data_IF_456450914031
#
_entry.id   IF_456450914031
#
_cell.length_a   1.000
_cell.length_b   1.000
_cell.length_c   1.000
_cell.angle_alpha   90.00
_cell.angle_beta   90.00
_cell.angle_gamma   90.00
#
_symmetry.space_group_name_H-M   'P 1'
#
loop_
_entity.id
_entity.type
_entity.pdbx_description
1 polymer ?
#
# COMPACT_ATOMS: atom_id res chain seq x y z
N UNK A 1 -15.51 5.26 -65.93
CA UNK A 1 -17.17 6.33 -65.54
C UNK A 1 -17.91 4.23 -65.50
N UNK A 2 -18.09 4.39 -63.95
CA UNK A 2 -16.91 4.47 -62.65
C UNK A 2 -17.15 3.05 -61.84
N UNK A 3 -16.11 2.30 -61.49
CA UNK A 3 -15.86 1.29 -60.91
C UNK A 3 -16.04 2.06 -59.20
N UNK A 4 -17.49 1.66 -58.38
CA UNK A 4 -17.51 1.67 -57.43
C UNK A 4 -17.93 0.19 -56.72
N UNK A 5 -16.73 -0.13 -55.41
CA UNK A 5 -16.54 -1.29 -54.82
C UNK A 5 -18.14 -1.47 -54.17
N UNK A 6 -17.99 -3.04 -53.68
CA UNK A 6 -18.82 -3.66 -52.32
C UNK A 6 -17.42 -3.58 -51.91
N UNK A 7 -17.87 -3.36 -50.68
CA UNK A 7 -17.20 -4.22 -49.23
C UNK A 7 -17.57 -3.66 -47.92
N UNK A 8 -18.35 -3.98 -47.50
CA UNK A 8 -18.41 -4.91 -46.13
C UNK A 8 -18.11 -3.61 -44.93
N UNK A 9 -19.70 -3.27 -44.31
CA UNK A 9 -19.14 -2.72 -42.87
C UNK A 9 -19.63 -4.40 -41.90
N UNK A 10 -18.11 -4.68 -42.01
CA UNK A 10 -17.27 -4.88 -41.01
C UNK A 10 -16.82 -4.05 -39.74
N UNK A 11 -17.42 -3.66 -38.70
CA UNK A 11 -17.26 -3.10 -37.31
C UNK A 11 -16.32 -3.81 -37.18
N UNK A 12 -14.84 -3.47 -36.71
CA UNK A 12 -13.76 -4.41 -36.30
C UNK A 12 -14.28 -4.81 -34.57
N UNK A 13 -15.02 -5.57 -34.29
CA UNK A 13 -15.28 -5.80 -32.82
C UNK A 13 -13.56 -6.17 -32.02
N UNK A 14 -12.90 -5.58 -31.85
CA UNK A 14 -11.70 -6.11 -31.01
C UNK A 14 -10.56 -6.43 -31.78
N UNK A 15 -9.47 -5.30 -31.25
CA UNK A 15 -8.07 -5.22 -31.57
C UNK A 15 -7.82 -3.92 -32.24
N UNK A 16 -7.50 -2.48 -31.26
CA UNK A 16 -6.85 -1.76 -31.80
C UNK A 16 -7.18 -0.50 -31.30
N UNK A 17 -7.00 -0.32 -29.58
CA UNK A 17 -7.18 1.17 -29.05
C UNK A 17 -5.52 0.96 -28.15
N UNK A 18 -4.14 0.61 -28.85
CA UNK A 18 -3.20 1.42 -28.09
C UNK A 18 -3.04 3.04 -28.28
N UNK A 19 -3.32 3.53 -26.82
CA UNK A 19 -3.48 4.84 -26.86
C UNK A 19 -2.40 5.25 -27.25
N UNK A 20 -1.54 5.82 -27.50
CA UNK A 20 -0.17 6.44 -27.39
C UNK A 20 0.42 7.74 -26.57
N UNK A 21 -0.69 8.48 -25.97
CA UNK A 21 -0.36 9.31 -25.00
C UNK A 21 -1.92 9.62 -24.54
N UNK A 22 -1.54 10.19 -22.77
CA UNK A 22 -3.09 10.81 -22.25
C UNK A 22 -3.13 12.46 -23.34
N UNK A 23 -4.52 12.26 -24.08
CA UNK A 23 -4.57 13.34 -24.52
C UNK A 23 -5.57 14.36 -23.48
N UNK A 24 -6.44 14.41 -23.03
CA UNK A 24 -7.70 14.36 -22.14
C UNK A 24 -6.78 15.23 -21.05
N UNK A 25 -5.54 15.47 -20.86
CA UNK A 25 -4.75 15.56 -19.49
C UNK A 25 -5.20 17.31 -19.18
N UNK A 26 -5.50 17.66 -20.04
CA UNK A 26 -5.80 19.54 -19.92
C UNK A 26 -6.91 19.41 -19.23
N UNK A 27 -7.92 18.37 -19.80
CA UNK A 27 -9.53 18.57 -19.53
C UNK A 27 -9.57 18.04 -17.94
N UNK A 28 -8.85 16.85 -17.80
CA UNK A 28 -8.48 16.84 -16.27
C UNK A 28 -8.14 17.47 -15.32
N UNK A 29 -7.35 18.52 -16.44
CA UNK A 29 -6.54 19.47 -15.06
C UNK A 29 -7.67 20.82 -15.04
N UNK A 30 -8.11 21.15 -15.91
CA UNK A 30 -8.92 21.88 -16.11
C UNK A 30 -10.25 21.80 -14.48
N UNK A 31 -10.91 20.30 -14.93
CA UNK A 31 -11.80 19.50 -14.06
C UNK A 31 -11.63 19.68 -12.40
N UNK A 32 -10.31 19.69 -12.29
CA UNK A 32 -9.30 19.48 -10.90
C UNK A 32 -9.59 21.42 -10.52
N UNK A 33 -8.86 22.11 -11.66
CA UNK A 33 -9.06 23.41 -11.32
C UNK A 33 -10.23 23.88 -11.17
N UNK A 34 -11.07 23.50 -11.48
CA UNK A 34 -12.50 23.84 -11.14
C UNK A 34 -13.17 24.07 -9.79
N UNK A 35 -12.52 22.74 -9.03
CA UNK A 35 -13.18 22.59 -8.15
C UNK A 35 -12.54 24.51 -6.86
N UNK A 36 -11.49 24.79 -7.06
CA UNK A 36 -10.96 25.87 -6.52
C UNK A 36 -12.53 27.03 -6.84
N UNK A 37 -12.93 27.13 -7.90
CA UNK A 37 -14.17 28.26 -7.81
C UNK A 37 -15.41 28.02 -7.48
N UNK A 38 -15.37 26.80 -6.92
CA UNK A 38 -16.93 26.34 -6.21
C UNK A 38 -16.78 26.82 -4.60
N UNK A 39 -15.98 27.91 -4.33
CA UNK A 39 -15.59 28.47 -3.09
C UNK A 39 -16.83 29.27 -2.90
N UNK A 40 -17.92 29.73 -3.66
CA UNK A 40 -18.96 30.93 -3.36
C UNK A 40 -20.11 29.82 -3.03
N UNK A 41 -20.44 29.98 -2.02
CA UNK A 41 -22.15 29.49 -1.59
C UNK A 41 -23.18 29.22 -2.38
N UNK A 42 -23.33 28.18 -2.56
CA UNK A 42 -24.89 27.90 -3.06
C UNK A 42 -25.46 26.29 -2.10
N UNK A 43 -25.88 26.51 -0.68
CA UNK A 43 -26.87 25.86 0.03
C UNK A 43 -27.92 25.20 -0.85
N UNK A 44 -27.87 25.61 -1.80
CA UNK A 44 -29.99 25.49 -2.33
C UNK A 44 -29.57 24.13 -3.52
N UNK A 45 -30.28 22.96 -3.08
CA UNK A 45 -30.36 21.78 -4.16
C UNK A 45 -31.50 22.12 -4.63
N UNK A 46 -31.18 22.93 -6.12
CA UNK A 46 -32.21 23.01 -7.34
C UNK A 46 -32.07 22.07 -8.40
N UNK A 47 -32.95 21.48 -8.35
CA UNK A 47 -33.34 20.66 -9.58
C UNK A 47 -31.72 19.53 -10.16
N UNK A 48 -31.72 18.59 -9.72
CA UNK A 48 -31.52 17.07 -10.70
C UNK A 48 -30.32 16.57 -10.62
N UNK A 49 -29.82 15.82 -10.51
CA UNK A 49 -28.41 15.80 -10.38
C UNK A 49 -27.68 16.82 -9.59
N UNK A 50 -26.35 16.57 -9.11
CA UNK A 50 -25.53 17.34 -8.14
C UNK A 50 -24.58 18.46 -9.39
N UNK A 51 -24.21 19.24 -9.29
CA UNK A 51 -24.25 20.33 -10.05
C UNK A 51 -22.54 19.37 -10.70
N UNK A 52 -21.91 18.84 -8.95
CA UNK A 52 -20.54 18.28 -8.97
C UNK A 52 -20.50 16.89 -9.89
N UNK A 53 -21.86 16.14 -9.78
CA UNK A 53 -21.59 14.29 -10.55
C UNK A 53 -21.40 14.74 -11.68
N UNK A 54 -21.96 15.86 -12.67
CA UNK A 54 -21.67 15.68 -14.31
C UNK A 54 -20.15 15.31 -14.17
N UNK A 55 -19.00 16.40 -13.68
CA UNK A 55 -17.67 16.50 -13.55
C UNK A 55 -16.80 15.47 -12.98
N UNK A 56 -17.33 14.51 -12.11
CA UNK A 56 -16.94 13.87 -11.78
C UNK A 56 -17.37 12.21 -12.58
N UNK A 57 -18.63 12.00 -13.17
CA UNK A 57 -18.95 11.32 -14.40
C UNK A 57 -17.99 11.46 -15.42
N UNK A 58 -17.40 12.51 -15.62
CA UNK A 58 -16.78 12.69 -17.02
C UNK A 58 -15.03 12.37 -16.59
N UNK A 59 -14.87 12.62 -15.34
CA UNK A 59 -13.48 12.42 -15.00
C UNK A 59 -12.82 10.93 -14.94
N UNK A 60 -14.37 10.17 -14.38
CA UNK A 60 -14.22 8.60 -14.22
C UNK A 60 -13.85 8.50 -15.59
N UNK A 61 -14.71 8.76 -16.58
CA UNK A 61 -15.01 8.23 -18.23
C UNK A 61 -13.86 8.31 -18.64
N UNK A 62 -12.89 9.50 -18.73
CA UNK A 62 -12.09 10.04 -19.01
C UNK A 62 -10.82 8.87 -18.36
N UNK A 63 -10.22 8.47 -17.39
CA UNK A 63 -9.97 8.21 -16.96
C UNK A 63 -9.89 6.64 -16.73
N UNK A 64 -11.25 5.67 -17.06
CA UNK A 64 -11.61 4.77 -17.07
C UNK A 64 -11.07 4.08 -18.54
N UNK A 65 -10.87 4.78 -19.31
CA UNK A 65 -10.33 4.62 -20.63
C UNK A 65 -8.48 4.06 -20.62
N UNK A 66 -8.12 4.13 -19.88
CA UNK A 66 -6.57 3.92 -19.34
C UNK A 66 -6.49 2.82 -18.71
N UNK A 67 -7.87 2.43 -18.20
CA UNK A 67 -7.34 1.08 -17.45
C UNK A 67 -6.44 -0.12 -18.39
N UNK A 68 -6.67 -0.41 -19.17
CA UNK A 68 -5.81 -1.65 -19.78
C UNK A 68 -4.22 -0.47 -20.09
N UNK A 69 -3.74 0.48 -20.46
CA UNK A 69 -2.70 1.04 -20.11
C UNK A 69 -2.13 2.73 -19.34
N UNK A 70 -2.38 1.95 -18.27
CA UNK A 70 -2.31 2.73 -17.42
C UNK A 70 -1.07 3.54 -17.00
N UNK A 71 0.14 3.31 -17.65
CA UNK A 71 1.42 3.73 -17.50
C UNK A 71 1.36 5.34 -18.46
N UNK A 72 0.64 5.09 -19.16
CA UNK A 72 0.23 6.47 -19.94
C UNK A 72 0.11 7.95 -19.34
N UNK A 73 -0.85 7.69 -18.17
CA UNK A 73 -0.98 9.01 -17.27
C UNK A 73 0.46 9.48 -16.40
N UNK A 74 1.65 8.62 -16.33
CA UNK A 74 2.34 8.68 -15.70
C UNK A 74 3.68 10.34 -16.05
N UNK A 75 3.19 10.90 -16.91
CA UNK A 75 3.87 12.07 -17.72
C UNK A 75 3.00 13.27 -17.22
N UNK A 76 1.94 13.49 -16.79
CA UNK A 76 0.84 14.47 -16.48
C UNK A 76 0.57 13.94 -15.04
N UNK A 77 0.58 12.75 -14.16
CA UNK A 77 -0.09 12.39 -12.77
C UNK A 77 0.80 13.70 -11.62
N UNK A 78 1.79 13.42 -11.76
CA UNK A 78 2.63 14.49 -10.79
C UNK A 78 1.86 15.84 -10.63
N UNK A 79 1.71 16.81 -12.00
CA UNK A 79 0.89 17.76 -11.79
C UNK A 79 -0.21 17.59 -11.58
N UNK A 80 -1.25 16.93 -11.61
CA UNK A 80 -3.08 16.92 -11.36
C UNK A 80 -2.57 16.41 -10.32
N UNK A 81 -1.63 15.43 -9.04
CA UNK A 81 -1.66 15.27 -8.29
C UNK A 81 -1.28 16.29 -7.03
N UNK A 82 -0.58 17.71 -7.79
CA UNK A 82 -0.06 18.59 -6.90
C UNK A 82 -1.28 19.40 -7.00
N UNK A 83 -1.95 19.98 -8.02
CA UNK A 83 -2.53 20.46 -8.18
C UNK A 83 -4.83 20.22 -7.04
N UNK A 84 -4.23 18.73 -7.05
CA UNK A 84 -5.02 18.26 -6.13
C UNK A 84 -5.05 18.55 -4.22
N UNK A 85 -3.27 17.94 -4.15
CA UNK A 85 -2.80 18.42 -2.78
C UNK A 85 -2.74 19.98 -2.43
N UNK A 86 -2.77 20.63 -3.20
CA UNK A 86 -2.83 22.30 -3.45
C UNK A 86 -4.60 22.60 -2.56
N UNK A 87 -5.61 22.18 -3.56
CA UNK A 87 -6.88 22.33 -2.72
C UNK A 87 -6.96 21.78 -1.27
N UNK A 88 -6.24 20.81 -1.35
CA UNK A 88 -6.77 20.04 -0.12
C UNK A 88 -5.91 20.70 1.07
N UNK A 89 -4.63 21.02 0.76
CA UNK A 89 -3.92 21.78 1.61
C UNK A 89 -4.42 23.52 2.12
N UNK A 90 -5.13 23.76 1.10
CA UNK A 90 -5.64 24.91 1.45
C UNK A 90 -6.80 25.73 2.28
N UNK A 91 -6.37 26.10 3.33
CA UNK A 91 -7.56 26.24 4.60
C UNK A 91 -8.89 27.32 3.91
N UNK A 92 -8.60 28.09 2.73
CA UNK A 92 -9.58 28.35 2.03
C UNK A 92 -11.00 27.96 1.43
N UNK A 93 -10.31 26.54 0.78
CA UNK A 93 -11.35 26.19 0.51
C UNK A 93 -12.42 25.02 1.31
N UNK A 94 -13.31 24.98 0.74
CA UNK A 94 -14.44 24.18 1.53
C UNK A 94 -14.58 22.47 1.78
N UNK A 95 -15.20 22.15 2.21
CA UNK A 95 -15.21 20.87 2.68
C UNK A 95 -15.71 19.86 2.13
N UNK A 96 -16.44 20.33 0.72
CA UNK A 96 -16.92 19.61 -0.13
C UNK A 96 -16.14 19.43 -1.34
N UNK A 97 -14.98 21.11 -1.35
CA UNK A 97 -14.03 21.05 -2.75
C UNK A 97 -13.12 19.76 -2.16
N UNK A 98 -12.52 19.45 -0.93
CA UNK A 98 -11.54 18.70 -0.15
C UNK A 98 -12.00 17.35 -0.46
N UNK A 99 -13.27 16.89 -0.02
CA UNK A 99 -13.81 15.57 -0.75
C UNK A 99 -14.15 15.17 -2.06
N UNK A 100 -14.06 16.34 -2.76
CA UNK A 100 -14.52 16.29 -4.17
C UNK A 100 -12.70 15.95 -4.88
N UNK A 101 -12.04 16.62 -4.44
CA UNK A 101 -10.54 16.40 -4.96
C UNK A 101 -10.01 15.07 -4.54
N UNK A 102 -10.13 14.53 -3.18
CA UNK A 102 -10.28 13.35 -3.05
C UNK A 102 -10.82 12.03 -3.91
N UNK A 103 -11.88 12.40 -4.28
CA UNK A 103 -12.26 11.72 -5.30
C UNK A 103 -12.14 11.21 -6.07
N UNK A 104 -11.36 12.67 -7.05
CA UNK A 104 -10.39 12.47 -8.44
C UNK A 104 -9.44 11.82 -7.87
N UNK A 105 -8.51 11.85 -6.96
CA UNK A 105 -7.37 11.36 -6.82
C UNK A 105 -7.52 9.82 -6.35
N UNK A 106 -8.83 9.33 -5.77
CA UNK A 106 -9.50 7.57 -5.68
C UNK A 106 -9.28 7.48 -6.88
N UNK A 107 -10.18 7.95 -8.07
CA UNK A 107 -10.26 7.79 -9.07
C UNK A 107 -8.67 7.11 -10.10
N UNK A 108 -8.20 8.36 -9.76
CA UNK A 108 -6.63 7.89 -10.73
C UNK A 108 -5.92 6.94 -9.87
N UNK A 109 -6.19 6.51 -8.48
CA UNK A 109 -5.48 5.26 -7.15
C UNK A 109 -5.90 4.19 -8.24
N UNK A 110 -7.69 4.03 -8.41
CA UNK A 110 -7.95 3.14 -9.03
C UNK A 110 -7.48 2.24 -10.47
N UNK A 111 -7.12 3.24 -11.12
CA UNK A 111 -6.48 2.96 -12.59
C UNK A 111 -5.00 2.89 -12.43
N UNK A 112 -4.37 3.85 -12.36
CA UNK A 112 -2.74 3.74 -12.09
C UNK A 112 -2.04 2.67 -11.27
N UNK A 113 -3.18 2.83 -10.03
CA UNK A 113 -2.63 1.82 -8.66
C UNK A 113 -1.61 2.37 -7.42
N UNK A 114 -1.98 1.98 -6.20
CA UNK A 114 -1.39 2.61 -5.39
C UNK A 114 -0.02 2.77 -5.35
N UNK A 115 0.21 1.81 -5.44
CA UNK A 115 1.92 2.31 -5.44
C UNK A 115 2.83 3.52 -6.20
N UNK A 116 2.09 3.90 -7.32
CA UNK A 116 2.29 4.93 -8.04
C UNK A 116 2.33 5.94 -7.51
N UNK A 117 0.88 5.95 -7.13
CA UNK A 117 0.55 7.78 -6.75
C UNK A 117 0.85 8.20 -5.14
N UNK A 118 1.57 6.95 -4.39
CA UNK A 118 2.01 7.11 -3.47
C UNK A 118 3.65 7.81 -3.24
N UNK A 119 3.96 7.61 -4.62
CA UNK A 119 5.78 8.15 -4.75
C UNK A 119 5.48 9.66 -5.38
N UNK A 120 4.13 10.04 -5.47
CA UNK A 120 3.85 11.46 -6.05
C UNK A 120 3.29 12.51 -4.51
N UNK A 121 2.80 11.67 -3.69
CA UNK A 121 2.54 11.93 -2.71
C UNK A 121 3.26 13.06 -1.78
N UNK A 122 2.93 14.51 -1.41
CA UNK A 122 3.72 15.24 -0.47
C UNK A 122 4.57 14.24 0.89
N UNK A 123 5.79 14.50 0.66
CA UNK A 123 7.19 13.85 1.91
C UNK A 123 7.10 14.33 2.79
N UNK A 124 6.33 15.18 3.35
CA UNK A 124 6.74 16.06 4.74
C UNK A 124 6.11 16.22 5.88
N UNK A 125 7.02 16.29 6.99
CA UNK A 125 6.70 16.22 8.28
C UNK A 125 5.71 16.77 9.06
N UNK A 126 6.01 18.25 7.95
CA UNK A 126 5.11 19.04 8.34
C UNK A 126 3.10 18.66 7.94
N UNK A 127 3.02 18.09 7.40
CA UNK A 127 1.67 17.08 6.79
C UNK A 127 1.26 16.30 7.96
N UNK A 128 2.00 15.52 8.70
CA UNK A 128 2.04 14.57 9.33
C UNK A 128 0.30 15.38 10.30
N UNK A 129 0.88 16.67 11.15
CA UNK A 129 -0.32 16.96 12.23
C UNK A 129 -1.65 17.15 11.50
N UNK A 130 -1.58 17.99 9.81
CA UNK A 130 -2.59 18.58 9.61
C UNK A 130 -3.65 17.10 8.97
N UNK A 131 -2.98 16.39 8.12
CA UNK A 131 -3.36 14.83 7.89
C UNK A 131 -4.33 14.50 8.66
N UNK A 132 -3.53 14.11 10.01
CA UNK A 132 -3.86 13.35 10.75
C UNK A 132 -5.35 14.23 11.26
N UNK A 133 -5.48 15.32 11.69
CA UNK A 133 -6.34 16.23 11.99
C UNK A 133 -7.56 16.11 11.16
N UNK A 134 -7.45 16.28 9.76
CA UNK A 134 -8.39 15.86 8.91
C UNK A 134 -9.07 14.77 8.75
N UNK A 135 -8.51 13.41 9.30
CA UNK A 135 -8.59 12.23 8.75
C UNK A 135 -9.37 11.63 10.68
N UNK A 136 -8.85 12.29 11.48
CA UNK A 136 -9.85 12.24 12.90
C UNK A 136 -11.06 13.38 12.52
N UNK A 137 -11.04 13.81 12.06
CA UNK A 137 -12.72 14.70 11.89
C UNK A 137 -13.39 14.10 11.32
N UNK A 138 -12.94 13.14 10.21
CA UNK A 138 -14.17 12.04 9.29
C UNK A 138 -14.65 11.09 10.35
N UNK A 139 -15.94 10.68 9.65
CA UNK A 139 -17.06 9.62 10.47
C UNK A 139 -16.33 8.43 10.04
N UNK A 140 -16.03 7.45 10.20
CA UNK A 140 -16.23 6.21 10.25
C UNK A 140 -16.94 5.52 9.65
N UNK A 141 -18.16 5.61 9.47
CA UNK A 141 -19.33 5.27 9.03
C UNK A 141 -20.12 6.20 8.04
N UNK A 142 -19.68 7.05 7.58
CA UNK A 142 -20.18 7.76 6.13
C UNK A 142 -19.59 7.00 5.22
N UNK A 143 -20.57 6.61 4.61
CA UNK A 143 -20.38 5.80 3.19
C UNK A 143 -20.27 6.63 1.93
N UNK A 144 -20.61 7.88 1.85
CA UNK A 144 -20.61 8.92 1.06
C UNK A 144 -19.03 9.54 0.19
N UNK A 145 -17.99 9.63 1.87
CA UNK A 145 -16.83 10.64 1.87
C UNK A 145 -15.75 9.14 2.47
N UNK A 146 -15.64 8.33 1.64
CA UNK A 146 -14.99 6.69 1.90
C UNK A 146 -14.12 6.74 1.56
N UNK A 147 -14.06 7.53 0.15
CA UNK A 147 -12.57 8.09 -0.52
C UNK A 147 -11.80 9.60 0.40
N UNK A 148 -12.10 9.98 0.51
CA UNK A 148 -11.26 10.86 1.58
C UNK A 148 -10.59 10.24 2.58
N UNK A 149 -11.30 9.33 3.42
CA UNK A 149 -10.42 8.52 4.70
C UNK A 149 -9.72 7.34 4.02
N UNK A 150 -10.08 6.78 2.46
CA UNK A 150 -8.75 5.70 2.22
C UNK A 150 -7.92 6.96 1.86
N UNK A 151 -7.83 7.95 0.81
CA UNK A 151 -6.92 8.85 0.43
C UNK A 151 -6.04 9.58 1.96
N UNK A 152 -6.51 10.16 2.69
CA UNK A 152 -5.98 10.53 4.01
C UNK A 152 -4.83 9.48 4.76
N UNK A 153 -5.37 7.78 4.89
CA UNK A 153 -4.72 7.05 4.92
C UNK A 153 -3.58 6.27 4.24
N UNK A 154 -3.93 6.70 3.25
CA UNK A 154 -2.57 6.18 2.09
C UNK A 154 -1.53 7.62 2.49
N UNK A 155 -1.65 9.01 2.29
CA UNK A 155 -1.11 9.93 2.79
C UNK A 155 -0.57 9.46 3.80
N UNK A 156 -1.12 9.51 5.19
CA UNK A 156 -0.21 9.07 6.37
C UNK A 156 0.71 8.07 6.16
N UNK A 157 0.14 7.04 5.41
CA UNK A 157 1.49 5.62 5.17
C UNK A 157 2.78 6.26 4.73
N UNK A 158 3.04 7.12 4.19
CA UNK A 158 3.90 7.74 3.37
C UNK A 158 4.52 8.46 4.52
N UNK A 159 3.90 9.36 5.01
CA UNK A 159 4.53 10.43 5.85
C UNK A 159 5.14 9.50 7.40
N UNK A 160 4.10 8.67 7.61
CA UNK A 160 4.93 8.29 8.85
C UNK A 160 6.26 7.12 8.45
N UNK A 161 6.68 6.91 7.21
CA UNK A 161 8.08 6.58 6.41
C UNK A 161 8.96 7.28 6.75
N UNK A 162 8.81 8.64 7.35
CA UNK A 162 10.04 9.01 7.38
C UNK A 162 10.73 8.90 8.24
N UNK A 163 12.22 9.06 8.33
CA UNK A 163 13.00 8.99 9.21
C UNK A 163 13.47 9.95 10.63
N UNK A 164 12.32 10.75 11.31
CA UNK A 164 12.00 11.29 12.54
C UNK A 164 11.55 10.98 13.34
N UNK A 165 12.12 11.57 14.22
CA UNK A 165 11.78 10.44 15.95
C UNK A 165 9.98 11.73 16.11
N UNK A 166 8.96 10.69 16.16
CA UNK A 166 7.81 10.87 16.31
C UNK A 166 7.40 12.09 17.25
N UNK A 167 8.00 12.33 18.31
CA UNK A 167 8.22 12.88 19.89
C UNK A 167 8.81 14.34 19.38
N UNK A 168 9.09 14.67 18.02
CA UNK A 168 9.76 16.28 17.88
C UNK A 168 8.12 16.73 17.44
N UNK A 169 7.26 15.80 17.36
CA UNK A 169 5.85 16.96 17.06
C UNK A 169 5.05 16.81 18.33
N UNK A 170 5.09 16.41 19.29
CA UNK A 170 4.76 16.62 20.47
C UNK A 170 5.38 18.21 21.20
N UNK A 171 4.46 18.81 21.62
CA UNK A 171 4.99 19.94 22.19
C UNK A 171 4.94 19.05 24.09
N UNK A 172 5.66 20.24 24.53
CA UNK A 172 6.36 19.10 25.72
C UNK A 172 5.15 19.64 27.08
N UNK A 173 3.68 19.99 26.69
CA UNK A 173 2.29 19.94 27.46
C UNK A 173 1.19 19.20 27.23
N UNK A 174 1.87 18.42 26.41
CA UNK A 174 0.57 18.01 25.76
C UNK A 174 0.38 16.08 26.60
N UNK A 175 -0.78 15.94 26.85
CA UNK A 175 -1.08 15.28 27.81
C UNK A 175 -0.87 13.43 27.27
N UNK A 176 -0.44 12.44 27.51
CA UNK A 176 0.09 11.49 27.26
C UNK A 176 -1.07 10.82 25.95
N UNK A 177 -2.35 10.69 26.31
CA UNK A 177 -3.17 10.38 25.85
C UNK A 177 -3.64 11.02 24.28
N UNK A 178 -2.61 12.46 24.23
CA UNK A 178 -3.26 13.21 22.70
C UNK A 178 -1.73 13.22 22.10
N UNK A 179 -0.39 12.64 22.24
CA UNK A 179 0.72 12.63 21.58
C UNK A 179 0.63 11.82 20.11
N UNK A 180 0.64 12.68 19.11
CA UNK A 180 0.76 11.95 18.11
C UNK A 180 0.67 10.75 17.53
N UNK A 181 1.75 9.58 18.56
CA UNK A 181 2.16 8.64 18.58
C UNK A 181 0.69 7.84 18.73
N UNK A 182 -0.23 8.12 20.14
CA UNK A 182 -1.08 7.79 20.39
C UNK A 182 -2.53 7.93 19.74
N UNK A 183 -1.87 8.78 18.99
CA UNK A 183 -3.72 9.97 17.79
C UNK A 183 -3.29 8.61 16.73
N UNK A 184 -2.55 8.27 16.32
CA UNK A 184 -1.97 7.26 15.10
C UNK A 184 -2.17 5.86 15.45
N UNK A 185 -2.32 5.12 16.69
CA UNK A 185 -2.68 4.35 17.69
C UNK A 185 -3.87 4.33 17.58
N UNK A 186 -4.23 4.93 17.73
CA UNK A 186 -5.92 5.05 17.99
C UNK A 186 -6.61 5.16 16.26
N UNK A 187 -6.05 5.48 15.76
CA UNK A 187 -6.74 5.46 14.31
C UNK A 187 -6.39 3.90 13.53
N UNK A 188 -5.06 3.23 13.92
CA UNK A 188 -4.84 2.00 13.05
C UNK A 188 -5.81 0.87 14.31
N UNK A 189 -5.98 1.27 15.47
CA UNK A 189 -7.19 0.10 15.82
C UNK A 189 -9.03 0.32 15.57
N UNK A 190 -9.19 2.06 15.17
CA UNK A 190 -10.30 2.35 14.58
C UNK A 190 -10.64 1.87 13.10
N UNK A 191 -9.26 2.05 12.54
CA UNK A 191 -9.62 2.28 10.87
C UNK A 191 -9.30 0.37 10.50
N UNK A 192 -8.95 -0.44 11.22
CA UNK A 192 -8.66 -1.76 11.23
C UNK A 192 -9.98 -2.75 11.21
N UNK A 193 -11.14 -2.17 11.94
CA UNK A 193 -12.38 -2.54 12.33
C UNK A 193 -13.28 -1.96 11.34
N UNK A 194 -12.85 -1.43 10.34
CA UNK A 194 -13.86 -0.36 9.26
C UNK A 194 -14.26 -2.16 8.27
N UNK A 195 -14.98 -2.16 7.16
CA UNK A 195 -15.73 -2.79 6.71
C UNK A 195 -15.40 -2.63 5.08
N UNK A 196 -14.74 -1.02 4.78
CA UNK A 196 -14.46 -0.81 3.46
C UNK A 196 -12.75 -0.68 2.92
N UNK A 197 -12.88 0.17 1.74
CA UNK A 197 -11.07 -0.67 1.34
C UNK A 197 -10.24 0.39 2.18
N UNK A 198 -10.75 1.43 3.24
CA UNK A 198 -9.90 2.15 4.24
C UNK A 198 -9.88 0.99 4.81
N UNK A 199 -9.62 0.14 5.15
CA UNK A 199 -9.23 -1.08 5.70
C UNK A 199 -7.81 -2.04 4.86
N UNK A 200 -8.21 -2.00 4.36
CA UNK A 200 -6.41 -2.47 3.35
C UNK A 200 -5.35 -1.61 3.28
N UNK A 201 -5.88 -0.31 3.24
CA UNK A 201 -4.87 0.59 3.04
C UNK A 201 -4.34 0.71 4.47
N UNK A 202 -5.25 0.78 5.73
CA UNK A 202 -4.89 1.01 7.22
C UNK A 202 -3.88 -0.43 7.50
N UNK A 203 -4.42 -1.17 7.12
CA UNK A 203 -3.35 -2.14 7.13
C UNK A 203 -2.17 -1.97 6.97
N UNK A 204 -1.92 -1.23 5.45
CA UNK A 204 -0.48 -0.54 5.20
C UNK A 204 0.15 0.84 6.01
N UNK A 205 -0.71 1.22 6.39
CA UNK A 205 -0.46 2.39 7.45
C UNK A 205 -0.01 2.34 8.75
N UNK A 206 -0.26 0.84 9.00
CA UNK A 206 -0.20 0.06 10.20
C UNK A 206 1.22 -0.21 10.39
N UNK A 207 1.50 -1.30 9.22
CA UNK A 207 2.71 -1.75 8.99
C UNK A 207 3.68 -0.83 8.97
N UNK A 208 3.29 0.71 8.15
CA UNK A 208 4.73 1.53 8.09
C UNK A 208 5.01 1.95 9.25
N UNK A 209 4.06 2.11 10.77
CA UNK A 209 3.87 2.78 11.60
C UNK A 209 4.78 1.91 12.90
N UNK A 210 4.24 0.97 12.52
CA UNK A 210 4.27 -0.01 13.65
C UNK A 210 5.81 -1.12 13.67
N UNK A 211 6.98 -0.78 12.27
CA UNK A 211 7.86 -0.99 12.38
C UNK A 211 8.53 -0.04 12.34
N UNK A 212 8.67 0.90 12.77
CA UNK A 212 9.38 1.95 12.64
C UNK A 212 10.57 2.01 13.87
N UNK A 213 11.57 2.30 13.92
CA UNK A 213 12.66 2.41 14.98
C UNK A 213 11.95 3.20 16.45
N UNK A 214 11.72 3.61 16.51
CA UNK A 214 11.25 4.88 17.44
C UNK A 214 9.77 4.21 18.07
N UNK A 215 9.13 3.52 17.30
CA UNK A 215 7.79 3.13 17.91
C UNK A 215 7.52 1.45 18.42
N UNK A 216 8.43 0.89 17.35
CA UNK A 216 7.88 -0.45 17.18
C UNK A 216 8.28 -1.67 18.59
N UNK A 217 9.01 -1.02 19.87
CA UNK A 217 9.64 -2.26 21.11
C UNK A 217 8.75 -1.91 22.13
N UNK A 218 7.92 -0.42 21.99
CA UNK A 218 7.00 -0.22 22.65
C UNK A 218 5.44 -0.68 22.27
N UNK A 219 4.86 -0.36 21.13
CA UNK A 219 3.72 -0.68 20.16
C UNK A 219 3.41 -1.99 19.77
N UNK A 220 4.50 -2.76 18.99
CA UNK A 220 4.30 -4.10 18.60
C UNK A 220 3.60 -4.88 19.45
N UNK A 221 4.28 -4.63 20.71
CA UNK A 221 4.01 -6.08 21.35
C UNK A 221 2.57 -5.77 22.12
N UNK A 222 1.94 -4.51 22.10
CA UNK A 222 0.41 -4.41 22.92
C UNK A 222 -0.74 -4.57 21.32
N UNK A 223 -0.12 -4.09 20.34
CA UNK A 223 -0.93 -4.20 19.18
C UNK A 223 -1.12 -5.64 18.83
N UNK A 224 0.17 -6.24 18.47
CA UNK A 224 -0.15 -7.86 18.77
C UNK A 224 -0.84 -8.38 19.98
N UNK A 225 -0.78 -8.44 20.52
CA UNK A 225 -1.57 -8.71 22.16
C UNK A 225 -3.22 -8.20 21.40
N UNK A 226 -3.56 -7.08 21.07
CA UNK A 226 -4.77 -7.03 20.57
C UNK A 226 -5.61 -7.63 19.68
N UNK A 227 -4.63 -7.89 18.52
CA UNK A 227 -5.00 -8.31 17.27
C UNK A 227 -5.01 -9.74 17.63
N UNK A 228 -4.22 -10.42 18.50
CA UNK A 228 -4.63 -11.89 18.78
C UNK A 228 -6.09 -12.18 19.23
N UNK A 229 -5.88 -11.31 20.50
CA UNK A 229 -7.39 -11.49 21.28
C UNK A 229 -8.51 -11.69 20.53
N UNK A 230 -8.88 -10.40 19.36
CA UNK A 230 -9.43 -10.19 18.82
C UNK A 230 -9.67 -11.51 17.60
N UNK A 231 -8.87 -11.92 17.12
CA UNK A 231 -8.78 -13.14 16.44
C UNK A 231 -9.08 -14.51 16.87
N UNK A 232 -8.98 -14.49 18.16
CA UNK A 232 -9.29 -15.99 19.18
C UNK A 232 -10.66 -15.29 19.71
N UNK A 233 -11.71 -14.42 19.89
CA UNK A 233 -12.69 -14.13 20.21
C UNK A 233 -13.77 -15.08 19.14
N UNK A 234 -14.27 -15.95 19.76
CA UNK A 234 -15.31 -16.77 19.98
C UNK A 234 -16.92 -16.29 18.68
N UNK A 235 -16.42 -15.11 18.31
CA UNK A 235 -17.44 -14.26 18.31
C UNK A 235 -17.35 -14.28 16.59
N UNK A 236 -17.32 -15.01 15.79
CA UNK A 236 -17.37 -14.96 14.38
C UNK A 236 -17.50 -13.82 13.15
N UNK A 237 -16.99 -12.56 13.71
CA UNK A 237 -17.51 -11.48 12.99
C UNK A 237 -16.40 -11.16 12.02
N UNK A 238 -16.87 -10.45 10.82
CA UNK A 238 -15.68 -9.86 9.72
C UNK A 238 -15.06 -8.86 10.15
N UNK A 239 -15.23 -8.58 11.28
CA UNK A 239 -14.10 -7.73 12.45
C UNK A 239 -12.39 -8.39 12.31
N UNK A 240 -12.51 -9.36 12.43
CA UNK A 240 -11.54 -10.02 12.27
C UNK A 240 -10.50 -9.77 11.13
N UNK A 241 -11.13 -9.51 10.07
CA UNK A 241 -10.58 -9.10 8.82
C UNK A 241 -9.38 -7.93 8.77
N UNK A 242 -9.40 -7.11 9.75
CA UNK A 242 -8.45 -5.98 9.81
C UNK A 242 -7.10 -6.39 10.60
N UNK A 243 -7.59 -6.79 11.89
CA UNK A 243 -6.27 -7.27 12.56
C UNK A 243 -5.37 -8.76 11.59
N UNK A 244 -6.35 -9.35 10.89
CA UNK A 244 -5.45 -10.15 10.19
C UNK A 244 -4.97 -9.16 9.06
N UNK A 245 -5.55 -8.54 8.06
CA UNK A 245 -4.79 -7.43 7.20
C UNK A 245 -3.52 -7.11 7.86
N UNK A 246 -3.10 -6.41 9.03
CA UNK A 246 -2.49 -5.96 9.62
C UNK A 246 -1.24 -6.70 9.78
N UNK A 247 -1.70 -7.95 10.97
CA UNK A 247 -0.74 -8.73 10.91
C UNK A 247 -0.16 -8.89 9.73
N UNK A 248 -0.62 -9.11 8.83
CA UNK A 248 0.10 -9.70 7.05
C UNK A 248 0.80 -8.76 6.48
N UNK A 249 0.50 -7.39 6.85
CA UNK A 249 1.34 -6.22 6.44
C UNK A 249 2.38 -5.79 7.43
N UNK A 250 2.30 -5.90 8.62
CA UNK A 250 3.56 -6.42 9.36
C UNK A 250 5.02 -7.08 9.26
N UNK A 251 3.90 -8.07 9.00
CA UNK A 251 5.21 -9.95 9.03
C UNK A 251 5.65 -9.48 6.95
N UNK A 252 4.98 -8.50 6.08
CA UNK A 252 5.76 -8.28 4.98
C UNK A 252 6.62 -7.11 4.98
N UNK A 253 6.16 -6.05 5.74
CA UNK A 253 6.89 -5.06 5.83
C UNK A 253 8.06 -4.90 6.65
N UNK A 254 8.25 -5.20 7.92
CA UNK A 254 8.62 -5.35 9.26
C UNK A 254 10.18 -6.35 8.75
N UNK A 255 11.14 -5.99 9.28
CA UNK A 255 12.00 -6.52 9.53
C UNK A 255 12.45 -8.21 10.08
N UNK A 256 12.88 -8.92 9.35
CA UNK A 256 12.77 -10.52 10.06
C UNK A 256 13.05 -10.60 11.90
N UNK A 257 14.32 -9.76 12.17
CA UNK A 257 14.69 -9.58 13.43
C UNK A 257 14.28 -9.19 14.38
N UNK A 258 12.89 -8.10 14.31
CA UNK A 258 12.63 -7.57 15.07
C UNK A 258 11.10 -8.22 14.97
N UNK A 259 10.63 -9.25 13.90
CA UNK A 259 9.23 -10.05 14.31
C UNK A 259 9.42 -11.35 14.50
N UNK A 260 10.94 -12.09 14.59
CA UNK A 260 11.15 -13.20 14.42
C UNK A 260 10.53 -13.95 16.04
N UNK A 261 11.10 -13.20 17.01
CA UNK A 261 10.08 -13.66 18.42
C UNK A 261 8.79 -13.27 18.62
N UNK A 262 7.69 -12.66 17.89
CA UNK A 262 6.71 -12.78 17.85
C UNK A 262 5.92 -14.02 17.20
N UNK A 263 6.47 -14.22 15.89
CA UNK A 263 6.59 -15.35 15.11
C UNK A 263 5.84 -17.04 15.50
N UNK A 264 6.20 -17.20 16.48
CA UNK A 264 6.15 -18.58 17.12
C UNK A 264 4.59 -18.43 17.87
N UNK A 265 4.27 -16.81 18.65
CA UNK A 265 2.77 -16.57 19.72
C UNK A 265 1.92 -16.44 18.35
N UNK A 266 2.74 -15.87 16.80
CA UNK A 266 1.00 -15.27 16.42
C UNK A 266 0.76 -16.91 15.26
N UNK A 267 1.89 -17.74 15.48
CA UNK A 267 1.89 -19.30 14.81
C UNK A 267 0.27 -19.75 15.90
N UNK A 268 0.37 -19.58 16.74
CA UNK A 268 -0.16 -20.34 17.87
C UNK A 268 -1.68 -19.79 18.12
N UNK A 269 -2.07 -18.81 17.49
CA UNK A 269 -3.15 -17.81 17.65
C UNK A 269 -3.72 -18.12 16.47
N UNK A 270 -3.26 -18.24 15.16
CA UNK A 270 -3.68 -18.97 13.83
C UNK A 270 -4.24 -20.17 13.73
N UNK A 271 -3.36 -21.41 14.86
CA UNK A 271 -4.23 -22.68 15.07
C UNK A 271 -5.56 -22.56 16.04
N UNK A 272 -5.17 -22.14 16.86
CA UNK A 272 -6.30 -21.92 17.92
C UNK A 272 -7.23 -21.16 17.81
N UNK A 273 -7.54 -20.32 16.54
CA UNK A 273 -8.91 -19.81 15.47
C UNK A 273 -9.22 -20.86 14.92
N UNK A 274 -8.66 -22.36 14.28
CA UNK A 274 -9.38 -23.23 13.66
C UNK A 274 -9.71 -22.54 12.76
N UNK A 275 -9.19 -21.90 11.87
CA UNK A 275 -9.29 -21.04 10.92
C UNK A 275 -10.20 -21.79 9.26
N UNK A 276 -9.72 -23.17 9.37
CA UNK A 276 -10.28 -24.20 8.36
C UNK A 276 -11.46 -24.76 8.07
N UNK A 277 -12.23 -24.37 9.34
CA UNK A 277 -14.04 -24.60 9.26
C UNK A 277 -14.58 -23.35 9.23
N UNK A 278 -13.85 -21.95 9.06
CA UNK A 278 -14.73 -20.54 9.08
C UNK A 278 -15.69 -20.90 7.81
N UNK A 279 -16.65 -20.17 7.86
CA UNK A 279 -17.63 -19.77 7.12
C UNK A 279 -16.80 -18.81 5.92
N UNK A 280 -16.41 -18.19 6.28
CA UNK A 280 -15.79 -16.75 5.40
C UNK A 280 -14.73 -17.04 4.64
N UNK A 281 -15.29 -17.41 3.38
CA UNK A 281 -14.05 -17.51 2.67
C UNK A 281 -12.79 -16.50 2.31
N UNK A 282 -13.10 -15.11 2.96
CA UNK A 282 -12.15 -14.06 2.86
C UNK A 282 -11.08 -14.41 4.06
N UNK A 283 -11.57 -15.28 5.33
CA UNK A 283 -11.10 -15.70 6.59
C UNK A 283 -9.92 -16.25 6.23
N UNK A 284 -10.36 -17.57 5.81
CA UNK A 284 -9.64 -18.67 5.82
C UNK A 284 -8.31 -18.03 4.42
N UNK A 285 -8.36 -17.26 3.37
CA UNK A 285 -7.68 -16.57 2.67
C UNK A 285 -6.49 -15.49 3.22
N UNK A 286 -7.26 -14.88 4.51
CA UNK A 286 -6.23 -13.97 5.39
C UNK A 286 -5.40 -14.85 6.50
N UNK A 287 -5.74 -16.14 6.43
CA UNK A 287 -5.44 -16.78 7.85
C UNK A 287 -4.15 -17.56 7.48
N UNK A 288 -4.38 -18.09 5.67
CA UNK A 288 -3.08 -18.66 4.80
C UNK A 288 -2.29 -17.60 4.64
N UNK A 289 -2.26 -16.15 4.40
CA UNK A 289 -1.86 -15.00 3.89
C UNK A 289 -0.81 -14.91 5.28
N UNK A 290 -1.41 -15.01 6.22
CA UNK A 290 -1.04 -14.53 7.39
C UNK A 290 -0.14 -15.80 7.76
N UNK A 291 -0.32 -16.95 7.67
CA UNK A 291 0.73 -18.90 8.42
C UNK A 291 1.66 -18.49 7.17
N UNK A 292 1.85 -18.23 5.65
CA UNK A 292 2.43 -17.79 5.27
C UNK A 292 3.96 -17.04 5.07
N UNK A 293 3.10 -15.41 6.03
CA UNK A 293 4.23 -14.61 6.04
C UNK A 293 4.81 -14.97 7.44
N UNK A 294 4.27 -15.52 8.17
CA UNK A 294 4.90 -16.25 9.30
C UNK A 294 6.23 -17.36 8.82
N UNK A 295 5.70 -18.54 8.30
CA UNK A 295 7.09 -19.16 7.45
C UNK A 295 7.98 -17.84 6.63
N UNK A 296 7.92 -17.24 5.82
CA UNK A 296 8.77 -16.50 5.54
C UNK A 296 9.54 -15.46 6.63
N UNK A 297 9.30 -15.70 7.54
CA UNK A 297 9.69 -15.09 8.61
C UNK A 297 10.62 -15.67 9.65
N UNK A 298 10.42 -17.28 9.78
CA UNK A 298 11.07 -18.28 10.16
C UNK A 298 12.79 -18.34 9.66
N UNK A 299 12.23 -18.42 8.12
CA UNK A 299 12.88 -18.21 6.91
C UNK A 299 14.06 -17.33 6.96
N UNK A 300 15.48 -17.35 6.76
CA UNK A 300 16.80 -16.67 6.63
C UNK A 300 16.25 -16.67 4.76
N UNK A 301 16.47 -15.12 4.58
CA UNK A 301 16.83 -14.88 3.11
C UNK A 301 17.99 -15.41 2.56
N UNK A 302 17.97 -15.87 1.92
CA UNK A 302 19.32 -16.85 0.54
C UNK A 302 19.84 -15.53 -0.21
N UNK A 303 20.70 -14.69 0.64
CA UNK A 303 21.61 -14.28 -0.76
C UNK A 303 22.23 -14.99 -1.36
N UNK A 304 22.58 -15.14 -2.52
CA UNK A 304 23.33 -16.70 -3.34
C UNK A 304 24.02 -15.38 -3.94
N UNK A 305 25.24 -15.78 -3.16
CA UNK A 305 26.81 -15.54 -3.62
C UNK A 305 26.96 -15.26 -5.10
N UNK A 306 26.59 -16.16 -5.71
CA UNK A 306 26.97 -16.10 -7.47
C UNK A 306 25.74 -14.90 -8.15
N UNK A 307 24.76 -14.69 -7.41
CA UNK A 307 23.97 -13.46 -8.11
C UNK A 307 25.03 -12.14 -8.04
N UNK A 308 26.04 -11.76 -7.55
CA UNK A 308 27.07 -10.45 -7.66
C UNK A 308 28.04 -11.24 -8.81
N UNK A 309 28.16 -12.74 -8.81
CA UNK A 309 29.27 -12.76 -10.28
C UNK A 309 28.84 -12.86 -11.45
N UNK A 310 27.52 -12.43 -11.88
CA UNK A 310 27.00 -12.19 -13.14
C UNK A 310 27.07 -10.98 -13.73
N UNK A 311 27.54 -9.27 -12.52
CA UNK A 311 27.39 -8.41 -12.74
C UNK A 311 28.79 -7.85 -12.81
N UNK A 312 30.00 -8.72 -12.72
CA UNK A 312 31.18 -8.44 -13.30
C UNK A 312 31.60 -8.85 -14.68
N UNK A 313 31.16 -9.24 -15.30
CA UNK A 313 31.12 -10.03 -16.73
C UNK A 313 31.16 -9.06 -17.81
N UNK A 314 31.36 -7.83 -17.30
CA UNK A 314 31.77 -6.36 -17.88
C UNK A 314 32.60 -5.43 -17.78
N UNK A 315 33.81 -5.77 -18.11
CA UNK A 315 34.96 -4.91 -18.15
C UNK A 315 36.53 -5.96 -18.69
N UNK A 316 36.66 -5.85 -19.85
CA UNK A 316 37.64 -6.35 -20.35
C UNK A 316 38.70 -5.16 -19.70
N UNK A 317 39.15 -5.24 -19.29
CA UNK A 317 40.26 -4.12 -18.45
C UNK A 317 41.72 -5.05 -19.83
N UNK A 318 41.60 -3.89 -20.89
CA UNK A 318 42.47 -4.19 -21.63
C UNK A 318 44.26 -3.76 -20.72
N UNK A 319 44.77 -4.84 -20.52
CA UNK A 319 45.56 -5.54 -19.81
C UNK A 319 46.95 -4.79 -20.45
N UNK A 320 46.82 -4.29 -21.88
CA UNK A 320 47.79 -3.80 -23.08
C UNK A 320 48.33 -2.36 -22.89
N UNK A 321 47.52 -1.95 -21.89
CA UNK A 321 48.30 -0.19 -21.54
C UNK A 321 48.63 -0.35 -20.12
N UNK A 322 50.09 -0.91 -19.91
CA UNK A 322 50.59 -0.50 -18.86
C UNK A 322 51.93 0.20 -19.13
N UNK A 323 52.02 1.50 -18.25
CA UNK A 323 53.84 2.06 -18.15
C UNK A 323 54.23 1.35 -17.01
N UNK A 324 55.26 0.69 -17.74
CA UNK A 324 55.87 -0.34 -16.80
C UNK A 324 55.97 0.44 -15.72
N UNK A 325 56.11 0.40 -14.42
CA UNK A 325 56.06 0.53 -12.97
C UNK A 325 56.08 -0.34 -11.82
N UNK A 326 57.06 -0.83 -11.33
CA UNK A 326 57.02 -2.06 -10.05
C UNK A 326 55.76 -2.04 -9.26
N UNK A 327 55.65 -3.12 -8.35
CA UNK A 327 54.97 -3.87 -7.10
C UNK A 327 53.30 -3.09 -7.31
N UNK A 328 52.11 -3.98 -7.95
CA UNK A 328 51.17 -4.14 -6.75
C UNK A 328 51.26 -5.84 -6.56
N UNK A 329 51.51 -6.18 -5.58
CA UNK A 329 50.99 -7.38 -5.13
C UNK A 329 49.24 -7.38 -5.25
N UNK A 330 48.92 -8.41 -6.25
CA UNK A 330 48.05 -9.05 -5.95
C UNK A 330 47.33 -9.54 -5.16
N UNK A 331 46.64 -8.92 -4.29
CA UNK A 331 46.03 -9.69 -3.21
C UNK A 331 45.30 -11.60 -3.55
N UNK A 332 46.31 -12.05 -3.45
CA UNK A 332 45.92 -13.31 -3.62
C UNK A 332 44.08 -13.76 -3.13
N UNK A 333 43.22 -14.03 -4.36
CA UNK A 333 42.17 -14.18 -3.58
C UNK A 333 42.15 -15.84 -3.36
N UNK A 334 42.20 -15.81 -2.29
CA UNK A 334 42.17 -16.95 -1.80
C UNK A 334 40.38 -17.14 -1.81
N UNK A 335 40.79 -17.71 -3.11
CA UNK A 335 39.17 -19.07 -3.05
C UNK A 335 39.50 -20.12 -1.99
N UNK A 336 39.21 -19.59 -0.70
CA UNK A 336 38.32 -20.68 -0.20
C UNK A 336 36.79 -20.87 -0.46
N UNK A 337 36.70 -21.89 -1.33
CA UNK A 337 35.75 -22.59 -1.27
C UNK A 337 34.54 -22.49 -0.74
N UNK A 338 33.96 -20.70 -0.32
CA UNK A 338 33.01 -20.42 0.41
C UNK A 338 31.54 -21.33 -0.15
N UNK A 339 31.65 -22.43 -0.67
CA UNK A 339 30.71 -23.16 -1.14
C UNK A 339 30.64 -24.62 0.05
N UNK A 340 31.56 -24.32 1.30
CA UNK A 340 31.38 -24.95 2.62
C UNK A 340 30.75 -24.44 3.38
N UNK A 341 29.55 -22.77 3.19
CA UNK A 341 29.14 -22.45 3.62
C UNK A 341 26.89 -22.91 3.54
N UNK A 342 27.11 -23.82 2.97
CA UNK A 342 26.00 -24.83 2.82
C UNK A 342 26.00 -25.43 4.59
N UNK A 343 26.26 -25.10 5.51
CA UNK A 343 25.97 -25.58 6.66
C UNK A 343 24.51 -25.22 7.04
N UNK A 344 23.81 -26.59 7.13
CA UNK A 344 22.98 -26.80 7.78
C UNK A 344 22.14 -25.41 8.62
N UNK A 345 21.01 -25.19 7.81
CA UNK A 345 20.37 -24.23 7.68
C UNK A 345 19.36 -25.28 8.92
N UNK A 346 19.28 -24.89 10.36
CA UNK A 346 18.31 -25.10 11.48
C UNK A 346 17.04 -24.83 11.00
N UNK A 347 16.63 -25.46 10.29
CA UNK A 347 14.84 -25.13 9.86
C UNK A 347 14.02 -25.47 11.70
N UNK A 348 13.42 -24.16 11.60
CA UNK A 348 12.41 -23.98 13.01
C UNK A 348 11.70 -25.41 13.02
N UNK A 349 11.19 -26.12 13.85
CA UNK A 349 10.32 -27.30 13.86
C UNK A 349 8.43 -26.71 13.27
N UNK A 350 8.57 -25.47 13.99
CA UNK A 350 7.49 -24.96 13.32
C UNK A 350 6.84 -24.93 11.81
N UNK A 351 8.32 -24.60 11.05
CA UNK A 351 7.93 -24.88 9.86
C UNK A 351 7.31 -25.96 9.72
N UNK A 352 7.28 -27.20 9.82
CA UNK A 352 6.08 -28.64 9.19
C UNK A 352 5.29 -28.21 9.37
N UNK A 353 4.38 -27.85 10.94
CA UNK A 353 2.99 -27.46 10.94
C UNK A 353 2.95 -26.39 10.13
N UNK A 354 3.58 -25.20 9.96
CA UNK A 354 3.20 -24.15 8.70
C UNK A 354 3.03 -24.67 7.30
N UNK A 355 3.69 -25.69 7.20
CA UNK A 355 3.94 -26.31 5.54
C UNK A 355 2.47 -26.99 5.47
N UNK A 356 2.25 -28.26 6.30
CA UNK A 356 0.98 -28.70 6.87
C UNK A 356 -0.28 -27.78 6.92
N UNK A 357 -0.48 -26.70 7.40
CA UNK A 357 -1.38 -25.83 7.60
C UNK A 357 -1.85 -25.51 5.60
N UNK A 358 -0.38 -24.79 5.21
CA UNK A 358 -0.35 -24.85 3.91
C UNK A 358 -1.15 -25.74 2.98
N UNK A 359 -0.54 -26.65 3.13
CA UNK A 359 -1.44 -27.86 2.47
C UNK A 359 -2.56 -28.23 2.50
N UNK A 360 -2.90 -28.15 3.80
CA UNK A 360 -4.74 -28.46 4.21
C UNK A 360 -5.20 -27.12 3.55
N UNK A 361 -4.88 -25.91 3.28
CA UNK A 361 -5.62 -24.65 2.95
C UNK A 361 -5.71 -24.49 1.26
N UNK A 362 -4.53 -25.73 0.52
CA UNK A 362 -4.39 -25.71 -0.79
C UNK A 362 -5.94 -26.67 -1.27
N UNK A 363 -6.31 -27.58 -0.30
CA UNK A 363 -7.63 -28.49 -0.77
C UNK A 363 -8.65 -27.42 -0.64
N UNK A 364 -8.95 -26.32 -0.21
CA UNK A 364 -10.31 -25.80 0.29
C UNK A 364 -10.54 -25.22 -1.01
N UNK A 365 -11.63 -25.93 -1.79
CA UNK A 365 -12.45 -25.87 -3.32
C UNK A 365 -12.98 -23.83 -3.52
N UNK A 366 -13.08 -23.45 -1.99
CA UNK A 366 -13.47 -22.07 -2.70
C UNK A 366 -12.49 -21.43 -2.87
N UNK A 367 -10.67 -21.34 -2.29
CA UNK A 367 -10.08 -20.65 -2.55
C UNK A 367 -9.47 -20.93 -3.60
N UNK A 368 -8.61 -22.22 -4.49
CA UNK A 368 -9.07 -22.64 -5.57
C UNK A 368 -9.58 -21.78 -6.45
N UNK A 369 -8.46 -21.32 -7.47
CA UNK A 369 -9.34 -20.75 -8.70
C UNK A 369 -9.43 -21.63 -9.44
N UNK A 370 -10.15 -21.85 -10.27
CA UNK A 370 -10.94 -23.20 -11.18
C UNK A 370 -10.79 -22.39 -12.64
#
# INVERSE_FOLDING_TARGET
MDEFNTEDIIEPIGLGCSLERFVEWKEILDLVTSLKETTEVTEQPVNGRSSAEKPYERFRYIVDQYKEQPHLLDTYLSQILDEIIFIVRGNNFCERSKHLAFQYMRLITNVRGTKVILQHLPHSAQDLEPVLTMLENQDEKDNNNWETRYCLILWLSIIVKIPFHMSRLDSNDVGKDSTVIQRLYNICKKYAMVVDLCRDACAYLTSQFLTRTDTKDCLLPEYFQWACDLITQENLNWMRFGPMLSIAAILKYGKREDLLPYAPKLLKTMMTMNWKSEPYRLCRKLAMKVIQRIGLTFLKARVISWRYKRGMRILPIDISQWPTGDHIKTPALNVKNEDEAEEDLEVPAEMEDIIEELMQGLRDSDITVR
#
